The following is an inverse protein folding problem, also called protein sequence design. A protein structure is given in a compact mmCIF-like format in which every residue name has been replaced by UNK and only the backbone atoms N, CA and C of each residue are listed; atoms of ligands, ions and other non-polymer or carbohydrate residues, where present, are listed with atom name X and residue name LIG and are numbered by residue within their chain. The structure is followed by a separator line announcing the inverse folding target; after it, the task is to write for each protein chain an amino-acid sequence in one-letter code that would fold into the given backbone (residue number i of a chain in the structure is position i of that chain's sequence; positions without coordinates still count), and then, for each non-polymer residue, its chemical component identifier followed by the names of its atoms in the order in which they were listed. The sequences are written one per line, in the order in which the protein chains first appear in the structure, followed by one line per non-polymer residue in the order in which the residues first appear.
data_IF_898532562384
#
_entry.id   IF_898532562384
#
_cell.length_a   1.000
_cell.length_b   1.000
_cell.length_c   1.000
_cell.angle_alpha   90.00
_cell.angle_beta   90.00
_cell.angle_gamma   90.00
#
_symmetry.space_group_name_H-M   'P 1'
#
loop_
_entity.id
_entity.type
_entity.pdbx_description
1 polymer ?
#
# COMPACT_ATOMS: atom_id res chain seq x y z
N UNK A 1 5.77 -50.58 37.02
CA UNK A 1 5.79 -50.24 35.59
C UNK A 1 4.53 -49.19 35.85
N UNK A 2 4.59 -48.63 34.69
CA UNK A 2 3.59 -47.54 33.75
C UNK A 2 3.34 -45.95 34.35
N UNK A 3 4.43 -45.38 33.86
CA UNK A 3 3.84 -43.77 34.34
C UNK A 3 3.22 -43.56 32.91
N UNK A 4 2.13 -42.11 33.51
CA UNK A 4 1.58 -41.56 31.96
C UNK A 4 2.37 -40.95 31.02
N UNK A 5 1.88 -40.64 29.94
CA UNK A 5 2.41 -40.10 28.93
C UNK A 5 2.19 -38.43 29.05
N UNK A 6 3.06 -38.01 29.00
CA UNK A 6 2.41 -36.52 28.69
C UNK A 6 2.18 -35.66 27.24
N UNK A 7 1.02 -36.09 26.92
CA UNK A 7 0.87 -35.94 25.13
C UNK A 7 0.77 -33.79 24.90
N UNK A 8 1.74 -33.63 24.61
CA UNK A 8 2.09 -32.21 24.19
C UNK A 8 1.47 -32.31 22.64
N UNK A 9 0.45 -31.93 22.48
CA UNK A 9 -0.21 -31.14 21.51
C UNK A 9 1.17 -29.80 20.75
N UNK A 10 1.65 -30.45 19.73
CA UNK A 10 2.43 -29.60 19.23
C UNK A 10 1.29 -28.83 18.19
N UNK A 11 0.73 -27.47 18.17
CA UNK A 11 -0.26 -26.47 17.60
C UNK A 11 0.87 -25.83 15.92
N UNK A 12 0.76 -27.22 15.27
CA UNK A 12 1.63 -26.46 13.87
C UNK A 12 0.57 -25.16 13.72
N UNK A 13 0.86 -24.15 13.65
CA UNK A 13 0.56 -22.81 12.97
C UNK A 13 1.39 -23.40 11.24
N UNK A 14 -0.24 -23.86 10.92
CA UNK A 14 0.07 -23.32 9.01
C UNK A 14 -0.03 -22.32 9.24
N UNK A 15 1.07 -21.60 8.71
CA UNK A 15 1.16 -20.06 7.87
C UNK A 15 1.22 -20.16 6.58
N UNK A 16 -0.28 -19.91 6.13
CA UNK A 16 -0.45 -19.61 4.75
C UNK A 16 0.01 -18.53 4.56
N UNK A 17 1.36 -18.50 3.89
CA UNK A 17 1.54 -17.25 3.06
C UNK A 17 1.03 -17.21 1.68
N UNK A 18 -0.44 -16.77 2.21
CA UNK A 18 -1.24 -15.77 1.30
C UNK A 18 -0.04 -15.31 0.70
N UNK A 19 0.87 -15.06 -0.64
CA UNK A 19 1.08 -14.51 -1.53
C UNK A 19 0.30 -13.24 -1.81
N UNK A 20 0.92 -12.23 -1.31
CA UNK A 20 0.59 -10.89 -1.93
C UNK A 20 0.17 -10.74 -2.85
N UNK A 21 -0.20 -11.15 -4.22
CA UNK A 21 -0.37 -10.31 -5.54
C UNK A 21 0.29 -8.86 -5.21
N UNK A 22 1.69 -8.82 -5.11
CA UNK A 22 2.10 -7.63 -5.94
C UNK A 22 1.70 -7.63 -6.97
N UNK A 23 1.40 -5.98 -7.13
CA UNK A 23 1.03 -5.18 -8.39
C UNK A 23 2.77 -5.24 -8.73
N UNK A 24 2.68 -5.27 -9.36
CA UNK A 24 5.01 -5.13 -10.00
C UNK A 24 5.41 -4.71 -11.09
N UNK A 25 5.28 -3.75 -11.16
CA UNK A 25 6.18 -3.18 -12.49
C UNK A 25 7.75 -3.43 -12.34
N UNK A 26 8.16 -3.66 -13.22
CA UNK A 26 9.50 -4.34 -13.25
C UNK A 26 10.21 -5.17 -12.42
N UNK A 27 9.46 -5.97 -11.45
CA UNK A 27 9.83 -6.86 -10.16
C UNK A 27 10.77 -8.37 -11.16
N UNK A 28 10.59 -8.25 -12.28
CA UNK A 28 11.36 -9.36 -13.04
C UNK A 28 12.38 -9.43 -13.56
N UNK A 29 13.00 -8.69 -13.15
CA UNK A 29 14.75 -8.76 -13.48
C UNK A 29 15.30 -9.84 -13.73
N UNK A 30 15.49 -10.02 -14.79
CA UNK A 30 16.46 -11.61 -15.46
C UNK A 30 17.88 -11.78 -16.18
N UNK A 31 18.66 -11.71 -15.58
CA UNK A 31 20.15 -10.64 -15.80
C UNK A 31 20.67 -11.89 -17.33
N UNK A 32 19.89 -12.95 -17.30
CA UNK A 32 19.79 -13.72 -18.49
C UNK A 32 18.64 -13.46 -19.70
N UNK A 33 17.58 -13.08 -19.61
CA UNK A 33 16.74 -12.30 -20.37
C UNK A 33 17.71 -11.56 -21.33
N UNK A 34 16.84 -11.43 -22.69
CA UNK A 34 17.03 -10.09 -23.38
C UNK A 34 16.10 -9.19 -23.19
N UNK A 35 16.64 -8.04 -23.18
CA UNK A 35 15.56 -6.53 -22.86
C UNK A 35 14.76 -6.44 -23.91
N UNK A 36 13.32 -7.32 -23.97
CA UNK A 36 12.33 -6.99 -24.93
C UNK A 36 11.91 -6.24 -24.18
N UNK A 37 11.51 -4.60 -24.04
CA UNK A 37 10.31 -3.75 -24.32
C UNK A 37 9.13 -3.91 -24.51
N UNK A 38 8.05 -3.54 -23.85
CA UNK A 38 6.78 -4.11 -24.55
C UNK A 38 6.08 -2.93 -24.55
N UNK A 39 5.27 -1.68 -25.53
CA UNK A 39 4.25 -0.82 -25.19
C UNK A 39 3.14 -0.93 -25.20
N UNK A 40 2.68 -0.46 -23.59
CA UNK A 40 1.26 -0.22 -23.97
C UNK A 40 0.34 0.33 -24.29
N UNK A 41 -0.89 -0.12 -24.85
CA UNK A 41 -1.74 0.72 -25.26
C UNK A 41 -4.02 0.65 -24.94
N UNK A 42 -3.46 1.89 -24.76
CA UNK A 42 -5.26 2.05 -24.57
C UNK A 42 -5.99 2.92 -25.66
N UNK A 43 -7.28 2.88 -25.49
CA UNK A 43 -7.99 3.84 -26.67
C UNK A 43 -7.87 5.06 -26.35
N UNK A 44 -7.90 6.01 -27.73
CA UNK A 44 -7.36 7.31 -27.67
C UNK A 44 -8.90 8.06 -26.78
N UNK A 45 -8.66 8.72 -25.61
CA UNK A 45 -9.43 9.47 -24.32
C UNK A 45 -8.36 10.43 -24.32
N UNK A 46 -9.59 11.68 -24.43
CA UNK A 46 -8.53 12.57 -24.01
C UNK A 46 -8.31 13.25 -23.01
N UNK A 47 -9.56 12.90 -22.37
CA UNK A 47 -9.41 13.14 -20.86
C UNK A 47 -8.76 12.20 -19.78
N UNK A 48 -8.82 10.64 -19.99
CA UNK A 48 -8.02 9.93 -19.87
C UNK A 48 -6.38 10.73 -19.80
N UNK A 49 -5.68 10.31 -20.96
CA UNK A 49 -4.59 11.45 -21.31
C UNK A 49 -4.16 12.31 -20.95
N UNK A 50 -5.37 13.42 -20.44
CA UNK A 50 -4.86 14.32 -19.25
C UNK A 50 -5.18 14.33 -18.01
N UNK A 51 -5.69 13.16 -17.26
CA UNK A 51 -5.03 13.01 -15.97
C UNK A 51 -4.28 12.28 -15.71
N UNK A 52 -3.83 11.22 -16.78
CA UNK A 52 -2.22 10.97 -16.69
C UNK A 52 -1.07 11.99 -17.00
N UNK A 53 -1.06 13.35 -17.67
CA UNK A 53 -0.16 13.76 -17.72
C UNK A 53 -0.17 15.01 -16.71
N UNK A 54 -1.68 15.52 -15.88
CA UNK A 54 -1.45 15.72 -14.34
C UNK A 54 -0.71 15.10 -13.33
N UNK A 55 -1.09 13.32 -14.00
CA UNK A 55 -0.30 13.15 -12.28
C UNK A 55 1.11 13.20 -12.52
N UNK A 56 1.38 12.54 -13.81
CA UNK A 56 2.88 12.77 -14.16
C UNK A 56 3.54 14.40 -13.92
N UNK A 57 2.67 15.27 -14.07
CA UNK A 57 3.26 16.51 -13.74
C UNK A 57 3.67 16.95 -12.53
N UNK A 58 2.54 16.14 -11.55
CA UNK A 58 3.18 16.22 -10.06
C UNK A 58 3.72 15.56 -9.31
N UNK A 59 3.69 14.11 -9.76
CA UNK A 59 4.46 12.99 -9.20
C UNK A 59 6.11 12.58 -9.63
N UNK A 60 6.31 13.57 -10.69
CA UNK A 60 7.61 13.73 -11.10
C UNK A 60 8.30 14.45 -10.69
N UNK A 61 7.98 15.78 -10.11
CA UNK A 61 9.17 16.63 -9.06
C UNK A 61 8.85 16.62 -7.76
N UNK A 62 7.67 15.78 -7.28
CA UNK A 62 7.61 15.40 -5.66
C UNK A 62 8.52 14.23 -5.87
N UNK A 63 8.78 13.00 -6.64
CA UNK A 63 10.07 12.26 -6.59
C UNK A 63 11.59 12.46 -6.51
N UNK A 64 11.87 13.87 -7.50
CA UNK A 64 12.63 15.36 -7.42
C UNK A 64 13.17 15.45 -5.94
N UNK A 65 12.15 15.97 -5.68
CA UNK A 65 12.07 16.19 -4.28
C UNK A 65 12.73 15.41 -2.90
N UNK A 66 12.09 13.90 -3.02
CA UNK A 66 12.94 13.06 -2.53
C UNK A 66 14.17 12.42 -2.52
N UNK A 67 14.36 12.41 -3.77
CA UNK A 67 15.81 12.27 -4.31
C UNK A 67 16.93 13.33 -3.33
N UNK A 68 16.18 14.78 -3.53
CA UNK A 68 17.25 15.95 -2.83
C UNK A 68 17.33 16.13 -1.40
N UNK A 69 16.14 15.87 -0.56
CA UNK A 69 16.17 15.28 0.71
C UNK A 69 16.85 14.16 1.19
N UNK A 70 17.04 13.07 0.25
CA UNK A 70 17.69 12.35 0.41
C UNK A 70 19.46 12.24 0.58
N UNK A 71 19.72 12.75 -0.56
CA UNK A 71 21.27 13.21 -0.77
C UNK A 71 21.49 14.36 0.19
N UNK A 72 20.55 15.58 0.79
CA UNK A 72 21.12 16.39 1.72
C UNK A 72 20.78 15.69 3.18
N UNK A 73 20.41 14.39 3.35
CA UNK A 73 20.39 13.91 4.87
C UNK A 73 21.69 13.32 4.76
N UNK A 74 22.20 12.56 3.94
CA UNK A 74 23.50 11.32 3.41
C UNK A 74 24.58 12.28 3.46
N UNK A 75 24.79 13.93 2.73
CA UNK A 75 25.43 14.77 3.37
C UNK A 75 25.81 15.09 4.69
N UNK A 76 24.89 15.22 5.49
CA UNK A 76 25.21 15.68 6.80
C UNK A 76 25.49 15.00 7.89
N UNK A 77 26.90 15.22 8.09
CA UNK A 77 28.33 14.72 9.13
C UNK A 77 26.71 14.66 10.78
N UNK A 78 25.75 15.43 10.70
CA UNK A 78 25.08 14.60 12.28
C UNK A 78 24.19 13.64 11.39
N UNK A 79 24.03 13.10 10.74
CA UNK A 79 23.22 11.63 10.02
C UNK A 79 23.94 10.63 10.91
N UNK A 80 23.46 9.96 11.52
CA UNK A 80 24.20 8.75 12.09
C UNK A 80 23.05 7.77 12.07
N UNK A 81 22.03 7.33 11.72
CA UNK A 81 21.08 6.50 11.21
C UNK A 81 21.52 5.43 10.65
N UNK A 82 22.50 3.99 10.50
CA UNK A 82 22.11 3.54 9.71
C UNK A 82 21.21 2.98 8.52
N UNK A 83 20.22 2.72 9.52
CA UNK A 83 19.01 2.48 8.85
C UNK A 83 18.21 3.57 8.14
N UNK A 84 18.14 5.18 9.02
CA UNK A 84 17.43 6.05 7.46
C UNK A 84 18.54 6.25 6.42
N UNK A 85 19.94 5.97 6.62
CA UNK A 85 21.41 6.22 5.84
C UNK A 85 20.62 4.80 4.38
N UNK A 86 20.36 4.08 4.60
CA UNK A 86 20.19 2.70 3.71
C UNK A 86 18.88 3.41 2.92
N UNK A 87 17.55 3.26 3.85
CA UNK A 87 16.74 3.98 3.25
C UNK A 87 16.98 4.89 2.27
N UNK A 88 17.77 5.95 2.43
CA UNK A 88 18.17 7.49 1.57
C UNK A 88 18.40 6.82 0.46
N UNK A 89 19.48 6.10 0.72
CA UNK A 89 20.37 5.45 0.01
C UNK A 89 19.28 4.50 -1.52
N UNK A 90 18.33 4.12 -0.74
CA UNK A 90 17.22 3.13 -1.55
C UNK A 90 16.25 4.25 -2.13
N UNK A 91 15.43 5.26 -1.52
CA UNK A 91 14.93 6.05 -2.10
C UNK A 91 15.69 6.89 -3.38
N UNK A 92 16.65 7.15 -3.14
CA UNK A 92 17.65 7.70 -4.35
C UNK A 92 17.53 7.12 -5.49
N UNK A 93 17.50 5.55 -5.29
CA UNK A 93 17.61 4.61 -6.60
C UNK A 93 16.49 3.84 -6.66
N UNK A 94 15.19 3.95 -5.79
CA UNK A 94 13.98 3.23 -6.71
C UNK A 94 12.82 5.00 -7.33
N UNK A 95 13.21 5.84 -6.53
CA UNK A 95 12.66 7.04 -7.19
C UNK A 95 13.10 7.49 -8.45
N UNK A 96 14.31 7.23 -8.65
CA UNK A 96 15.15 7.48 -9.64
C UNK A 96 14.76 6.57 -10.73
N UNK A 97 14.31 5.58 -10.76
CA UNK A 97 13.87 4.93 -11.70
C UNK A 97 12.17 5.11 -12.04
N UNK A 98 11.93 5.24 -10.92
CA UNK A 98 10.21 5.70 -11.01
C UNK A 98 10.06 6.88 -12.13
N UNK A 99 11.14 7.78 -11.62
CA UNK A 99 11.37 8.90 -12.60
C UNK A 99 11.21 8.71 -14.05
N UNK A 100 12.08 7.80 -14.49
CA UNK A 100 12.21 7.48 -15.94
C UNK A 100 11.10 6.99 -16.52
N UNK A 101 10.43 6.01 -15.37
CA UNK A 101 8.69 5.31 -15.84
C UNK A 101 8.16 6.01 -16.15
N UNK A 102 7.58 7.23 -15.32
CA UNK A 102 7.21 9.02 -15.48
C UNK A 102 7.42 9.55 -16.76
N UNK A 103 8.81 9.74 -17.16
CA UNK A 103 8.87 10.42 -18.22
C UNK A 103 8.94 9.58 -20.03
N UNK A 104 9.09 8.36 -19.28
CA UNK A 104 8.65 7.27 -20.62
C UNK A 104 7.01 7.78 -20.40
N UNK A 105 5.84 7.49 -20.05
CA UNK A 105 4.61 7.33 -20.20
C UNK A 105 4.12 9.08 -20.96
N UNK A 106 5.15 9.90 -20.19
CA UNK A 106 4.58 11.47 -21.34
C UNK A 106 5.38 11.39 -22.40
N UNK A 107 6.29 10.55 -22.52
CA UNK A 107 6.85 10.33 -24.29
C UNK A 107 5.71 9.55 -25.20
N UNK A 108 5.28 8.74 -24.71
CA UNK A 108 4.47 7.48 -24.88
C UNK A 108 3.16 8.55 -25.22
N UNK A 109 2.68 9.48 -24.29
CA UNK A 109 1.52 9.76 -24.88
C UNK A 109 1.31 11.37 -25.67
N UNK A 110 2.85 11.70 -25.73
CA UNK A 110 3.40 12.32 -27.47
C UNK A 110 3.72 12.02 -28.45
N UNK A 111 3.69 10.32 -28.17
CA UNK A 111 3.75 9.69 -29.79
C UNK A 111 1.94 9.65 -30.17
N UNK A 112 2.00 9.43 -31.65
CA UNK A 112 1.06 9.05 -32.63
C UNK A 112 0.18 8.73 -32.24
N UNK A 113 -0.91 8.70 -32.60
CA UNK A 113 -1.72 7.21 -31.93
C UNK A 113 -1.76 5.85 -33.32
N UNK A 114 -1.77 5.10 -33.08
CA UNK A 114 -1.68 4.35 -33.89
C UNK A 114 -3.09 3.88 -34.62
N UNK A 115 -3.25 3.92 -36.11
CA UNK A 115 -4.63 3.82 -36.24
C UNK A 115 -4.88 2.51 -36.90
N UNK A 116 -5.36 1.31 -36.14
CA UNK A 116 -6.03 0.20 -37.05
C UNK A 116 -7.42 0.13 -37.57
N UNK A 117 -7.25 -0.05 -38.88
CA UNK A 117 -8.57 -0.22 -40.02
C UNK A 117 -8.76 -1.33 -40.00
N UNK A 118 -10.10 -1.76 -39.86
CA UNK A 118 -10.88 -3.04 -39.92
C UNK A 118 -11.53 -3.31 -40.61
N UNK A 119 -11.82 -2.09 -41.80
CA UNK A 119 -12.77 -2.21 -43.17
C UNK A 119 -14.35 -1.64 -41.85
N UNK A 120 -14.68 -2.20 -41.25
CA UNK A 120 -15.76 -1.55 -40.42
C UNK A 120 -15.27 -0.29 -39.28
N UNK A 121 -14.29 -0.41 -38.80
CA UNK A 121 -14.26 0.01 -37.77
C UNK A 121 -12.90 0.86 -37.88
N UNK A 122 -12.47 2.00 -37.27
CA UNK A 122 -11.43 2.40 -37.36
C UNK A 122 -11.12 2.93 -35.79
N UNK A 123 -10.12 2.14 -35.45
CA UNK A 123 -9.46 1.72 -33.81
C UNK A 123 -8.78 2.66 -33.35
N UNK A 124 -7.88 3.98 -32.95
CA UNK A 124 -7.42 4.67 -32.46
C UNK A 124 -6.97 4.18 -31.30
N UNK A 125 -5.49 3.62 -31.36
CA UNK A 125 -4.81 3.28 -30.00
C UNK A 125 -3.41 4.30 -29.43
N UNK A 126 -3.59 4.95 -28.30
CA UNK A 126 -2.56 5.50 -28.27
C UNK A 126 -1.51 4.79 -27.18
N UNK A 127 -0.41 4.96 -27.47
CA UNK A 127 0.81 4.40 -26.99
C UNK A 127 1.09 5.28 -25.39
N UNK A 128 0.62 4.25 -23.87
CA UNK A 128 0.58 5.12 -22.77
C UNK A 128 1.40 5.20 -21.87
N UNK A 129 2.61 3.79 -22.37
CA UNK A 129 3.25 3.18 -21.06
C UNK A 129 4.36 2.51 -21.78
N UNK A 130 6.06 1.86 -21.52
CA UNK A 130 6.62 1.19 -21.98
C UNK A 130 7.10 0.26 -20.49
N UNK A 131 7.15 -1.04 -20.79
CA UNK A 131 7.28 -2.07 -19.87
C UNK A 131 8.18 -2.72 -20.33
N UNK A 132 8.99 -3.24 -19.41
CA UNK A 132 10.70 -3.91 -19.00
C UNK A 132 11.88 -3.08 -19.68
N UNK A 133 11.60 -1.88 -19.05
CA UNK A 133 12.64 -0.67 -18.47
C UNK A 133 13.16 -0.80 -17.86
N UNK A 134 13.65 -1.90 -16.55
CA UNK A 134 14.30 -2.29 -15.46
C UNK A 134 15.04 -3.49 -16.10
N UNK A 135 14.73 -3.89 -16.81
CA UNK A 135 15.55 -4.91 -18.01
C UNK A 135 16.49 -4.22 -18.74
N UNK A 136 16.09 -3.31 -19.21
CA UNK A 136 17.15 -2.30 -20.09
C UNK A 136 18.05 -1.84 -19.70
N UNK A 137 17.89 -1.12 -18.57
CA UNK A 137 18.42 -0.07 -17.34
C UNK A 137 19.28 -1.14 -16.72
N UNK A 138 19.02 -2.55 -16.62
CA UNK A 138 19.32 -3.50 -15.74
C UNK A 138 19.19 -2.75 -13.98
N UNK A 139 18.08 -2.57 -14.33
CA UNK A 139 17.64 -1.45 -12.71
C UNK A 139 17.45 -3.04 -11.34
N UNK A 140 18.16 -2.40 -10.48
CA UNK A 140 17.64 -3.36 -8.95
C UNK A 140 16.88 -3.12 -8.46
N UNK A 141 16.06 -3.00 -7.85
CA UNK A 141 15.63 -1.96 -6.66
C UNK A 141 16.14 -2.40 -5.56
N UNK A 142 16.18 -1.47 -4.92
CA UNK A 142 16.59 -1.41 -3.56
C UNK A 142 15.51 -2.28 -2.51
N UNK A 143 15.72 -3.19 -1.73
CA UNK A 143 14.76 -3.49 -0.89
C UNK A 143 14.72 -2.37 0.76
N UNK A 144 13.71 -2.39 1.18
CA UNK A 144 13.42 -1.99 1.96
C UNK A 144 14.57 -2.32 3.30
N UNK A 145 14.99 -1.29 4.00
CA UNK A 145 16.31 -1.79 5.23
C UNK A 145 14.89 -2.82 6.16
N UNK A 146 15.71 -4.05 6.16
CA UNK A 146 15.40 -4.96 7.51
C UNK A 146 15.01 -4.39 8.65
N UNK A 147 14.22 -5.31 9.63
CA UNK A 147 14.25 -5.04 11.02
C UNK A 147 15.43 -5.66 11.43
N UNK A 148 16.54 -6.11 11.18
CA UNK A 148 18.02 -6.39 11.93
C UNK A 148 18.81 -5.32 11.71
N UNK A 149 18.56 -4.29 10.37
CA UNK A 149 19.26 -2.74 10.11
C UNK A 149 19.00 -2.33 11.79
N UNK A 150 17.70 -2.28 12.19
CA UNK A 150 17.14 -1.12 13.18
C UNK A 150 18.04 -1.44 14.49
N UNK A 151 18.70 -2.31 14.53
CA UNK A 151 20.19 -2.17 16.01
C UNK A 151 21.27 -1.36 16.04
N UNK A 152 21.51 -1.06 14.81
CA UNK A 152 23.01 0.19 14.61
C UNK A 152 23.09 1.31 14.98
N UNK A 153 23.34 1.76 16.00
CA UNK A 153 23.53 3.37 16.24
C UNK A 153 22.34 3.98 16.76
N UNK A 154 23.31 5.23 17.32
CA UNK A 154 22.35 6.49 17.74
C UNK A 154 21.38 7.15 17.23
N UNK A 155 20.09 7.54 17.49
CA UNK A 155 19.67 8.40 16.70
C UNK A 155 19.80 9.95 16.70
N UNK A 156 19.98 10.46 15.89
CA UNK A 156 20.43 12.25 16.28
C UNK A 156 19.31 12.75 15.63
N UNK A 157 18.85 14.58 16.79
CA UNK A 157 17.57 15.35 15.99
C UNK A 157 17.74 15.26 14.60
N UNK A 158 19.17 15.50 13.75
CA UNK A 158 19.10 15.51 12.48
C UNK A 158 18.58 14.46 11.75
N UNK A 159 18.56 12.74 11.77
CA UNK A 159 17.73 11.55 11.80
C UNK A 159 16.14 11.81 11.76
N UNK A 160 15.30 12.46 13.10
CA UNK A 160 14.53 12.70 13.39
C UNK A 160 14.04 13.67 12.38
N UNK A 161 14.43 14.70 12.36
CA UNK A 161 14.22 15.81 11.19
C UNK A 161 13.90 15.04 9.73
N UNK A 162 14.92 14.50 9.21
CA UNK A 162 14.95 13.96 7.90
C UNK A 162 13.86 12.91 7.61
N UNK A 163 13.55 11.85 8.59
CA UNK A 163 12.66 11.47 8.98
C UNK A 163 10.92 11.86 9.18
N UNK A 164 10.89 12.75 10.00
CA UNK A 164 9.81 13.64 9.58
C UNK A 164 9.35 14.32 8.61
N UNK A 165 10.06 14.80 7.52
CA UNK A 165 10.14 15.47 6.62
C UNK A 165 9.81 14.48 5.23
N UNK A 166 10.76 13.27 5.39
CA UNK A 166 10.09 12.48 4.62
C UNK A 166 8.94 11.57 4.74
N UNK A 167 8.38 11.54 5.78
CA UNK A 167 7.10 10.94 6.35
C UNK A 167 6.09 12.01 5.90
N UNK A 168 6.03 13.40 5.40
CA UNK A 168 5.15 14.34 5.34
C UNK A 168 4.97 14.23 3.91
N UNK A 169 6.09 14.31 3.36
CA UNK A 169 6.76 14.05 1.90
C UNK A 169 6.03 13.02 1.04
N UNK A 170 6.00 11.30 1.69
CA UNK A 170 5.69 10.16 1.42
C UNK A 170 4.23 10.03 1.83
N UNK A 171 3.68 11.00 2.81
CA UNK A 171 2.16 10.96 2.57
C UNK A 171 1.42 11.32 1.66
N UNK A 172 1.87 12.36 1.24
CA UNK A 172 1.42 13.28 0.18
C UNK A 172 1.42 12.47 -1.58
N UNK A 173 2.41 11.63 -1.51
CA UNK A 173 2.70 10.73 -2.93
C UNK A 173 1.61 9.58 -2.44
N UNK A 174 1.31 8.86 -1.17
CA UNK A 174 -0.01 8.26 -1.07
C UNK A 174 -1.38 8.85 -1.47
N UNK A 175 -1.40 10.05 -0.93
CA UNK A 175 -2.66 10.59 -1.02
C UNK A 175 -2.75 10.71 -3.02
N UNK A 176 -1.83 11.34 -3.70
CA UNK A 176 -1.64 11.37 -4.85
C UNK A 176 -1.73 9.94 -5.69
N UNK A 177 -0.91 8.49 -5.22
CA UNK A 177 -0.94 7.97 -5.93
C UNK A 177 -2.93 7.15 -5.59
N UNK A 178 -3.33 7.41 -4.31
CA UNK A 178 -4.93 7.20 -4.25
C UNK A 178 -6.16 7.94 -5.21
N UNK A 179 -5.44 8.99 -5.34
CA UNK A 179 -6.12 10.18 -5.99
C UNK A 179 -6.41 9.87 -7.38
N UNK A 180 -5.62 9.59 -7.67
CA UNK A 180 -5.39 9.15 -9.22
C UNK A 180 -6.10 7.57 -9.68
N UNK A 181 -6.21 6.11 -8.21
CA UNK A 181 -6.83 5.30 -8.57
C UNK A 181 -8.30 5.68 -8.38
N UNK A 182 -8.89 6.62 -7.85
CA UNK A 182 -9.99 7.26 -7.68
C UNK A 182 -10.67 8.07 -8.79
N UNK A 183 -9.51 8.61 -9.31
CA UNK A 183 -10.34 9.43 -10.61
C UNK A 183 -10.80 8.23 -11.79
N UNK A 184 -12.03 8.55 -12.04
CA UNK A 184 -12.62 7.65 -13.22
C UNK A 184 -11.72 7.61 -14.96
N UNK A 185 -11.58 8.75 -14.69
CA UNK A 185 -10.67 8.85 -15.97
C UNK A 185 -9.19 8.27 -15.95
N UNK A 186 -9.18 8.47 -15.14
CA UNK A 186 -7.50 7.37 -14.93
C UNK A 186 -7.75 5.78 -14.96
N UNK A 187 -7.63 5.96 -16.37
CA UNK A 187 -7.24 4.64 -17.13
C UNK A 187 -6.22 3.80 -17.40
N UNK A 188 -4.94 4.63 -17.18
CA UNK A 188 -3.19 4.00 -17.64
C UNK A 188 -3.54 3.02 -16.81
N UNK A 189 -3.61 1.09 -17.01
CA UNK A 189 -3.42 0.65 -16.43
C UNK A 189 -1.92 0.69 -15.72
N UNK A 190 -0.87 0.49 -16.82
CA UNK A 190 0.73 0.54 -16.05
C UNK A 190 0.43 1.57 -14.90
N UNK A 191 0.38 3.32 -15.22
CA UNK A 191 0.44 4.19 -13.81
C UNK A 191 -0.60 3.74 -12.47
N UNK A 192 -1.64 2.65 -12.82
CA UNK A 192 -2.21 1.86 -11.94
C UNK A 192 -1.50 1.07 -10.99
N UNK A 193 -0.42 0.24 -11.63
CA UNK A 193 0.20 -0.47 -11.32
C UNK A 193 1.49 0.13 -10.44
N UNK A 194 2.10 0.71 -11.37
CA UNK A 194 2.70 1.84 -10.45
C UNK A 194 2.84 2.80 -9.28
N UNK A 195 1.47 2.83 -9.05
CA UNK A 195 0.52 3.31 -7.80
C UNK A 195 0.65 2.61 -6.77
N UNK A 196 0.51 1.49 -6.97
CA UNK A 196 0.10 -0.18 -6.24
C UNK A 196 1.60 0.25 -5.87
N UNK A 197 2.55 -0.22 -6.45
CA UNK A 197 4.16 -0.50 -6.04
C UNK A 197 4.43 0.67 -5.09
N UNK A 198 4.14 1.65 -5.84
CA UNK A 198 3.96 3.21 -4.21
C UNK A 198 4.03 3.37 -3.07
N UNK A 199 1.96 2.67 -3.43
CA UNK A 199 1.38 3.20 -2.10
C UNK A 199 2.34 1.95 -0.89
N UNK A 200 2.62 0.97 -1.32
CA UNK A 200 2.71 -0.46 -0.67
C UNK A 200 4.33 0.01 -0.16
N UNK A 201 5.43 0.47 -0.77
CA UNK A 201 7.07 1.08 -0.73
C UNK A 201 6.83 1.72 0.33
N UNK A 202 6.19 2.98 0.08
CA UNK A 202 6.15 4.25 0.85
C UNK A 202 5.81 4.25 1.98
N UNK A 203 4.58 3.02 2.42
CA UNK A 203 3.52 2.91 3.24
C UNK A 203 4.80 2.09 4.37
N UNK A 204 6.03 1.21 3.97
CA UNK A 204 6.62 0.54 4.66
C UNK A 204 7.22 1.30 5.28
N UNK A 205 8.41 2.42 4.25
CA UNK A 205 9.24 3.55 4.60
C UNK A 205 9.10 4.49 5.45
N UNK A 206 7.37 4.88 5.55
CA UNK A 206 6.68 5.96 6.86
C UNK A 206 7.32 4.78 8.03
N UNK A 207 6.77 3.42 7.75
CA UNK A 207 6.65 2.60 9.44
C UNK A 207 8.14 2.92 9.70
N UNK A 208 9.04 2.49 9.00
CA UNK A 208 10.38 2.59 8.99
C UNK A 208 10.71 3.51 10.08
N UNK A 209 10.69 4.97 9.33
CA UNK A 209 11.14 6.37 9.65
C UNK A 209 10.31 6.39 10.93
N UNK A 210 9.00 6.01 11.38
CA UNK A 210 8.32 6.19 12.30
C UNK A 210 9.14 5.05 13.98
N UNK A 211 9.94 4.36 13.27
CA UNK A 211 10.62 3.31 14.29
C UNK A 211 11.81 3.94 14.57
N UNK A 212 12.35 4.98 14.08
CA UNK A 212 13.34 5.34 13.78
C UNK A 212 13.02 6.90 15.14
N UNK A 213 12.29 6.83 14.62
CA UNK A 213 11.56 8.44 15.78
C UNK A 213 11.36 7.96 16.86
N UNK A 214 11.00 6.63 17.25
CA UNK A 214 10.56 6.17 17.89
C UNK A 214 11.61 6.19 19.41
N UNK A 215 12.97 5.42 18.75
CA UNK A 215 13.85 5.17 19.08
C UNK A 215 15.22 6.33 19.43
N UNK A 216 14.85 7.50 19.01
CA UNK A 216 15.36 8.78 19.58
C UNK A 216 15.36 8.91 20.80
N UNK A 217 16.77 9.07 21.60
CA UNK A 217 16.77 9.26 23.48
C UNK A 217 15.62 10.58 23.54
N UNK A 218 16.05 11.30 22.73
CA UNK A 218 15.11 12.50 23.33
C UNK A 218 13.70 12.85 23.10
N UNK A 219 13.20 14.43 23.38
CA UNK A 219 11.84 14.31 23.09
C UNK A 219 11.61 14.62 21.81
N UNK A 220 11.44 13.91 21.26
CA UNK A 220 10.92 14.04 19.57
C UNK A 220 9.67 14.95 18.95
N UNK A 221 8.65 14.93 19.46
CA UNK A 221 8.10 15.94 19.64
C UNK A 221 8.44 17.68 19.33
N UNK A 222 9.73 17.46 20.36
CA UNK A 222 9.83 18.76 20.23
C UNK A 222 11.12 19.61 19.28
N UNK A 223 11.73 17.90 18.32
CA UNK A 223 12.65 18.13 17.51
C UNK A 223 11.58 18.83 15.69
N UNK A 224 11.90 20.26 15.30
CA UNK A 224 11.42 21.05 14.52
C UNK A 224 11.49 20.34 13.19
N UNK A 225 10.54 20.45 12.27
CA UNK A 225 11.24 20.67 10.64
C UNK A 225 10.75 21.75 10.17
N UNK A 226 11.34 22.09 9.38
CA UNK A 226 12.13 23.59 8.76
C UNK A 226 10.99 22.85 7.58
N UNK A 227 10.25 24.24 7.18
CA UNK A 227 9.82 23.62 5.73
C UNK A 227 10.58 23.99 4.57
N UNK A 228 11.96 24.33 4.58
CA UNK A 228 12.69 24.30 3.74
C UNK A 228 13.30 23.17 3.92
N UNK A 229 12.74 22.27 4.37
CA UNK A 229 13.70 20.22 4.17
C UNK A 229 12.45 19.32 4.00
N UNK A 230 11.41 20.21 2.94
CA UNK A 230 10.59 19.18 2.18
C UNK A 230 10.23 20.08 0.84
N UNK A 231 11.45 19.42 -0.05
CA UNK A 231 11.44 19.64 -1.67
C UNK A 231 10.15 18.98 -2.14
N UNK A 232 10.28 19.41 -3.39
CA UNK A 232 9.46 18.87 -4.70
C UNK A 232 7.76 18.87 -3.94
N UNK A 233 7.33 19.82 -2.92
CA UNK A 233 6.27 20.04 -3.00
C UNK A 233 5.45 20.83 -3.37
N UNK A 234 5.75 22.33 -4.57
CA UNK A 234 5.62 23.27 -5.12
C UNK A 234 4.44 22.68 -6.04
N UNK A 235 3.57 23.47 -5.89
CA UNK A 235 2.16 23.33 -7.31
C UNK A 235 1.13 22.12 -6.75
N UNK A 236 1.26 21.55 -5.29
CA UNK A 236 0.71 20.48 -5.23
C UNK A 236 -0.89 21.22 -4.41
N UNK A 237 -1.87 21.36 -5.07
CA UNK A 237 -3.15 21.73 -4.54
C UNK A 237 -3.32 21.09 -3.57
N UNK A 238 -2.71 21.27 -1.86
CA UNK A 238 -2.74 20.46 -0.60
C UNK A 238 -4.87 20.51 -0.55
N UNK A 239 -5.29 19.64 -1.16
CA UNK A 239 -6.24 19.33 0.68
C UNK A 239 -5.86 19.31 1.47
N UNK A 240 -6.55 19.58 2.76
CA UNK A 240 -5.88 19.78 3.71
C UNK A 240 -5.58 17.99 4.54
N UNK A 241 -4.65 17.86 5.13
CA UNK A 241 -4.75 16.23 5.80
C UNK A 241 -5.86 15.99 6.32
N UNK A 242 -6.58 15.02 5.88
CA UNK A 242 -7.35 14.48 6.88
C UNK A 242 -6.60 14.29 8.34
N UNK A 243 -7.47 14.58 9.45
CA UNK A 243 -7.27 14.48 10.74
C UNK A 243 -6.91 12.72 10.67
N UNK A 244 -5.50 12.44 10.85
CA UNK A 244 -4.88 11.06 11.00
C UNK A 244 -5.94 10.61 12.49
N UNK A 245 -6.72 10.07 12.32
CA UNK A 245 -7.27 8.82 13.70
C UNK A 245 -6.30 8.94 14.45
N UNK A 246 -5.68 8.78 15.94
CA UNK A 246 -5.14 8.48 16.60
C UNK A 246 -5.65 6.75 16.53
N UNK A 247 -4.48 5.73 17.18
CA UNK A 247 -4.97 4.19 17.06
C UNK A 247 -5.56 4.29 18.21
N UNK A 248 -6.66 3.57 18.41
CA UNK A 248 -7.91 3.30 19.21
C UNK A 248 -6.76 3.06 20.56
N UNK A 249 -7.20 3.91 21.11
CA UNK A 249 -6.81 3.94 22.86
C UNK A 249 -7.59 2.38 23.28
N UNK A 250 -7.38 1.29 23.59
CA UNK A 250 -7.59 0.16 23.91
C UNK A 250 -8.30 0.82 24.75
N UNK A 251 -9.95 0.78 24.85
CA UNK A 251 -10.79 0.73 26.03
C UNK A 251 -11.21 -0.61 26.75
N UNK A 252 -10.71 -0.48 27.80
CA UNK A 252 -10.70 -2.13 29.02
C UNK A 252 -12.11 -2.48 28.71
N UNK A 253 -12.39 -3.45 28.25
CA UNK A 253 -13.72 -3.98 28.15
C UNK A 253 -14.49 -4.21 29.19
N UNK A 254 -15.83 -3.47 29.25
CA UNK A 254 -16.85 -3.91 30.27
C UNK A 254 -17.44 -5.02 30.55
N UNK A 255 -17.68 -5.30 31.61
CA UNK A 255 -18.13 -6.78 32.49
C UNK A 255 -19.04 -6.61 31.68
N UNK A 256 -19.18 -7.90 31.28
CA UNK A 256 -20.85 -8.51 31.23
C UNK A 256 -22.01 -8.04 31.83
N UNK A 257 -23.21 -8.08 31.45
CA UNK A 257 -24.21 -8.01 33.01
C UNK A 257 -24.50 -9.13 33.49
N UNK A 258 -24.74 -8.99 34.70
CA UNK A 258 -25.65 -10.43 35.20
C UNK A 258 -26.82 -10.96 34.76
N UNK A 259 -26.80 -11.93 34.45
CA UNK A 259 -28.18 -12.86 33.83
C UNK A 259 -29.41 -12.26 35.01
N UNK A 260 -30.35 -12.22 34.34
CA UNK A 260 -31.95 -12.42 35.38
C UNK A 260 -32.46 -13.68 35.03
N UNK A 261 -32.85 -14.00 35.89
CA UNK A 261 -33.57 -15.57 35.94
C UNK A 261 -35.18 -14.61 35.64
N UNK A 262 -35.76 -15.09 34.87
CA UNK A 262 -37.45 -15.14 34.62
C UNK A 262 -37.84 -15.24 35.76
N UNK A 263 -38.83 -14.86 36.25
CA UNK A 263 -40.33 -15.16 37.37
C UNK A 263 -41.20 -16.27 36.78
N UNK A 264 -41.65 -17.15 37.83
CA UNK A 264 -42.36 -17.97 37.26
C UNK A 264 -43.95 -17.23 37.33
N UNK A 265 -44.64 -17.88 36.35
CA UNK A 265 -46.19 -17.72 35.77
C UNK A 265 -46.81 -18.29 36.59
N UNK A 266 -48.06 -17.37 36.68
CA UNK A 266 -49.45 -18.23 37.74
C UNK A 266 -50.09 -19.09 36.85
N UNK A 267 -50.59 -20.28 37.44
CA UNK A 267 -51.94 -21.34 37.32
C UNK A 267 -52.89 -20.61 37.54
N UNK A 268 -54.19 -20.59 37.43
CA UNK A 268 -54.88 -21.77 36.18
C UNK A 268 -56.61 -21.14 36.40
N UNK A 269 -57.60 -21.11 34.88
CA UNK A 269 -58.50 -21.89 35.25
C UNK A 269 -59.00 -22.41 33.76
N UNK A 270 -59.54 -23.45 33.56
CA UNK A 270 -59.92 -23.96 32.31
C UNK A 270 -61.15 -23.37 31.87
N UNK A 271 -62.00 -24.02 30.87
CA UNK A 271 -63.21 -24.69 30.80
C UNK A 271 -63.39 -25.26 29.63
N UNK A 272 -63.76 -27.10 29.63
CA UNK A 272 -64.57 -27.31 28.67
C UNK A 272 -64.33 -27.91 27.84
N UNK A 273 -63.82 -29.60 27.64
CA UNK A 273 -64.49 -30.69 26.92
C UNK A 273 -65.60 -30.23 25.57
N UNK A 274 -64.93 -31.43 24.20
CA UNK A 274 -65.67 -32.08 23.19
C UNK A 274 -64.43 -32.00 22.20
N UNK A 275 -64.19 -33.35 21.99
CA UNK A 275 -64.73 -34.76 22.39
C UNK A 275 -64.32 -35.01 20.38
N UNK A 276 -63.82 -36.78 20.31
CA UNK A 276 -63.76 -37.57 19.10
C UNK A 276 -62.15 -37.49 18.53
N UNK A 277 -61.31 -38.72 18.76
CA UNK A 277 -61.40 -39.76 17.84
C UNK A 277 -60.98 -39.64 16.38
N UNK A 278 -59.95 -40.55 15.75
CA UNK A 278 -59.12 -41.45 16.29
C UNK A 278 -58.17 -41.83 15.18
N UNK A 279 -56.95 -42.74 15.59
CA UNK A 279 -56.37 -43.55 14.76
C UNK A 279 -55.71 -43.15 13.49
N UNK A 280 -54.71 -43.44 12.85
CA UNK A 280 -53.62 -44.28 13.53
C UNK A 280 -52.60 -44.63 12.17
N UNK A 281 -51.09 -45.22 12.71
CA UNK A 281 -49.78 -45.47 11.93
C UNK A 281 -50.11 -45.44 10.66
N UNK A 282 -48.88 -45.69 9.80
CA UNK A 282 -48.21 -45.89 8.11
C UNK A 282 -47.13 -45.81 7.92
N UNK A 283 -45.83 -45.89 8.13
CA UNK A 283 -45.50 -45.99 7.38
C UNK A 283 -44.98 -47.67 6.39
N UNK A 284 -43.94 -47.71 5.86
CA UNK A 284 -43.31 -47.16 4.47
C UNK A 284 -43.87 -48.15 3.22
N UNK A 285 -43.02 -47.67 2.03
CA UNK A 285 -42.28 -48.22 0.79
C UNK A 285 -41.83 -47.40 -0.37
N UNK A 286 -40.86 -47.10 -0.80
CA UNK A 286 -39.93 -47.59 -2.03
C UNK A 286 -40.37 -47.45 -2.83
N UNK A 287 -39.82 -46.95 -4.11
CA UNK A 287 -39.78 -47.44 -5.27
C UNK A 287 -38.62 -46.29 -6.29
N UNK A 288 -37.37 -46.89 -6.30
CA UNK A 288 -36.44 -46.46 -7.59
C UNK A 288 -36.23 -45.19 -8.27
#
# INVERSE_FOLDING_TARGET
MTAPLRTTLAAAALLLAAGTARAAIEEGYDPMAAPVPSTWYAPVDPAAQQADRDYVAGMRPHHEGALSMSRDYLADPAASSPMLKALAAGIIRNQRFEIGLLDEVVRNLDAPPRVLNLGIARIALQPVATEGLGQVQRFLRSPSPGLLTAAAGPVTTRDVQFAKAMIIHHQAALEMARAYHANPAARNGFLGLLNTDIITDQSQEIALMRRVIAAYPGDAAAVPVDPGMIHGMEGMHHAPPAPQAAPPVAVPAAAPPPHRHPAPRPAAKAPAMGGHAGHAHGAPAAAQ
#
